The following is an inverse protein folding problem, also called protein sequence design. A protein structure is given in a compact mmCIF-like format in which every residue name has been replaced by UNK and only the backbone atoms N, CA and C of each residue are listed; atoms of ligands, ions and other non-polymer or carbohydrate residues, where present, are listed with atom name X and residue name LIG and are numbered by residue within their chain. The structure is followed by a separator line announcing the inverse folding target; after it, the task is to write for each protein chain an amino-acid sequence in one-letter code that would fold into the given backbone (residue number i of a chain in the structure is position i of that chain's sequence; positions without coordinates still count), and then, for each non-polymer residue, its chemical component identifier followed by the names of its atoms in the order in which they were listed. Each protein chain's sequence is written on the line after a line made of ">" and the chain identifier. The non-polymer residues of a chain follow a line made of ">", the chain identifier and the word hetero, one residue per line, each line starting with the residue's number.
data_IF_221875773207
#
_entry.id   IF_221875773207
#
_cell.length_a   1.000
_cell.length_b   1.000
_cell.length_c   1.000
_cell.angle_alpha   90.00
_cell.angle_beta   90.00
_cell.angle_gamma   90.00
#
_symmetry.space_group_name_H-M   'P 1'
#
loop_
_entity.id
_entity.type
_entity.pdbx_description
1 polymer ?
#
# COMPACT_ATOMS: atom_id res chain seq x y z
N UNK A 1 5.36 5.49 19.82
CA UNK A 1 5.16 5.47 18.41
C UNK A 1 6.97 5.30 17.72
N UNK A 2 8.28 5.71 18.22
CA UNK A 2 9.21 5.23 17.80
C UNK A 2 9.34 3.56 18.48
N UNK A 3 9.38 3.78 19.41
CA UNK A 3 9.88 2.30 20.00
C UNK A 3 9.09 1.54 19.54
N UNK A 4 7.88 1.67 19.17
CA UNK A 4 6.99 0.60 18.07
C UNK A 4 7.50 0.21 16.75
N UNK A 5 8.12 1.96 16.23
CA UNK A 5 9.21 1.02 14.56
C UNK A 5 9.97 0.44 15.08
N UNK A 6 10.85 0.82 16.11
CA UNK A 6 12.02 -0.08 16.46
C UNK A 6 11.46 -1.71 16.81
N UNK A 7 10.68 -1.73 16.96
CA UNK A 7 9.86 -3.36 17.52
C UNK A 7 9.84 -4.08 15.84
N UNK A 8 9.07 -3.23 15.48
CA UNK A 8 8.32 -3.75 13.84
C UNK A 8 9.56 -3.76 12.92
N UNK A 9 11.03 -3.53 13.16
CA UNK A 9 11.87 -3.03 12.15
C UNK A 9 13.23 -4.30 12.61
N UNK A 10 12.84 -5.50 14.01
CA UNK A 10 13.36 -6.16 14.57
C UNK A 10 12.47 -7.16 14.45
N UNK A 11 11.51 -7.14 13.62
CA UNK A 11 10.39 -8.79 13.27
C UNK A 11 9.41 -8.45 13.69
N UNK A 12 8.83 -7.50 14.68
CA UNK A 12 7.64 -7.56 15.67
C UNK A 12 6.52 -7.12 14.66
N UNK A 13 5.85 -7.20 13.61
CA UNK A 13 5.18 -6.39 12.82
C UNK A 13 4.24 -5.53 14.11
N UNK A 14 4.22 -4.20 13.80
CA UNK A 14 3.54 -3.81 14.85
C UNK A 14 2.05 -2.15 14.15
N UNK A 15 1.00 -2.45 14.82
CA UNK A 15 -0.28 -1.80 14.25
C UNK A 15 -0.38 -0.67 15.21
N UNK A 16 -0.50 0.66 14.59
CA UNK A 16 -0.94 1.34 15.68
C UNK A 16 -2.17 2.25 14.78
N UNK A 17 -3.40 2.60 16.13
CA UNK A 17 -4.37 2.89 15.40
C UNK A 17 -4.23 4.93 15.98
N UNK A 18 -4.64 5.82 14.89
CA UNK A 18 -5.16 7.07 15.91
C UNK A 18 -6.04 7.62 15.62
N UNK A 19 -6.63 7.34 16.39
CA UNK A 19 -8.48 7.94 16.50
C UNK A 19 -8.64 9.43 17.33
N UNK A 20 -9.89 10.08 16.77
CA UNK A 20 -9.96 11.40 17.50
C UNK A 20 -10.07 12.63 16.29
N UNK A 21 -10.71 13.65 17.19
CA UNK A 21 -11.52 14.88 15.85
C UNK A 21 -10.98 15.30 14.95
N UNK A 22 -11.60 15.84 14.09
CA UNK A 22 -10.49 16.33 13.33
C UNK A 22 -10.14 18.12 13.61
N UNK A 23 -8.73 18.44 13.21
CA UNK A 23 -7.84 19.32 14.16
C UNK A 23 -7.21 18.72 14.76
N UNK A 24 -7.69 17.47 15.61
CA UNK A 24 -6.94 16.74 17.06
C UNK A 24 -5.27 16.98 17.34
N UNK A 25 -5.24 16.92 15.91
CA UNK A 25 -3.31 17.00 15.42
C UNK A 25 -2.78 15.55 15.09
N UNK A 26 -3.92 14.58 14.46
CA UNK A 26 -3.29 13.08 14.26
C UNK A 26 -1.99 13.27 12.80
N UNK A 27 -1.96 14.07 12.03
CA UNK A 27 -1.18 14.81 10.94
C UNK A 27 0.22 15.11 11.71
N UNK A 28 0.29 15.81 12.99
CA UNK A 28 1.40 16.54 12.99
C UNK A 28 1.77 15.18 14.06
N UNK A 29 1.51 14.29 14.48
CA UNK A 29 1.89 13.18 15.10
C UNK A 29 2.82 12.16 14.09
N UNK A 30 2.32 11.85 12.86
CA UNK A 30 2.42 11.39 11.94
C UNK A 30 3.65 11.79 11.29
N UNK A 31 3.82 13.69 11.28
CA UNK A 31 4.53 13.96 10.77
C UNK A 31 6.50 14.14 11.86
N UNK A 32 5.76 14.34 13.08
CA UNK A 32 6.85 13.88 13.53
C UNK A 32 7.31 12.87 14.16
N UNK A 33 7.00 11.70 13.72
CA UNK A 33 7.26 10.35 14.11
C UNK A 33 8.27 10.50 12.54
N UNK A 34 7.92 11.13 11.38
CA UNK A 34 8.95 10.85 10.17
C UNK A 34 9.88 11.81 10.33
N UNK A 35 9.87 13.04 11.41
CA UNK A 35 10.95 14.09 11.57
C UNK A 35 12.58 13.08 11.90
N UNK A 36 11.47 12.03 13.32
CA UNK A 36 12.47 11.63 14.09
C UNK A 36 13.08 10.13 13.38
N UNK A 37 12.48 9.69 12.33
CA UNK A 37 12.90 8.68 11.49
C UNK A 37 13.88 8.91 10.35
N UNK A 38 13.99 10.10 10.58
CA UNK A 38 14.35 10.78 8.96
C UNK A 38 16.00 10.04 9.05
N UNK A 39 16.71 9.87 9.71
CA UNK A 39 18.22 9.42 10.02
C UNK A 39 17.93 7.56 9.96
N UNK A 40 16.56 6.91 10.03
CA UNK A 40 16.92 5.22 10.28
C UNK A 40 16.21 5.02 8.61
N UNK A 41 17.05 3.92 8.16
CA UNK A 41 16.38 3.47 6.72
C UNK A 41 15.33 3.26 6.67
N UNK A 42 14.09 3.01 6.02
CA UNK A 42 12.89 2.23 6.00
C UNK A 42 12.33 2.98 4.80
N UNK A 43 11.55 1.79 3.91
CA UNK A 43 10.37 2.19 3.21
C UNK A 43 9.42 3.17 4.08
N UNK A 44 8.75 3.71 3.20
CA UNK A 44 7.59 4.74 3.73
C UNK A 44 6.48 5.09 2.91
N UNK A 45 5.43 3.73 3.08
CA UNK A 45 4.07 3.71 2.14
C UNK A 45 3.17 4.72 2.46
N UNK A 46 2.57 5.75 2.22
CA UNK A 46 1.65 6.28 2.31
C UNK A 46 0.61 6.62 1.43
N UNK A 47 -1.06 6.13 2.23
CA UNK A 47 -2.15 6.33 1.36
C UNK A 47 -3.32 7.16 2.57
N UNK A 48 -3.62 7.83 1.61
CA UNK A 48 -4.53 9.04 1.76
C UNK A 48 -6.51 8.24 1.38
N UNK A 49 -7.39 7.82 2.09
CA UNK A 49 -8.28 7.72 1.40
C UNK A 49 -9.18 9.21 1.20
N UNK A 50 -10.16 9.34 0.48
CA UNK A 50 -11.33 10.40 0.32
C UNK A 50 -12.64 10.01 -0.56
N UNK A 51 -13.59 11.12 0.48
CA UNK A 51 -14.61 10.80 0.34
C UNK A 51 -14.75 11.17 -1.10
N UNK A 52 -14.27 10.87 -2.63
CA UNK A 52 -15.13 11.45 -3.56
C UNK A 52 -14.27 10.03 -4.10
N UNK A 53 -14.46 9.08 -3.55
CA UNK A 53 -13.35 7.60 -4.42
C UNK A 53 -13.78 6.55 -3.31
N UNK A 54 -15.12 7.08 -2.44
CA UNK A 54 -15.47 5.70 -1.46
C UNK A 54 -15.76 3.95 -2.24
N UNK A 55 -15.93 4.61 -3.45
CA UNK A 55 -16.31 3.29 -4.45
C UNK A 55 -14.90 2.59 -5.03
N UNK A 56 -13.90 3.42 -4.42
CA UNK A 56 -12.77 2.46 -5.10
C UNK A 56 -11.36 2.03 -4.31
N UNK A 57 -12.00 0.82 -3.18
CA UNK A 57 -11.33 0.56 -2.19
C UNK A 57 -9.94 0.38 -2.77
N UNK A 58 -8.98 0.63 -4.25
CA UNK A 58 -7.61 0.37 -4.37
C UNK A 58 -7.40 1.71 -4.80
N UNK A 59 -8.20 2.97 -4.65
CA UNK A 59 -8.05 3.83 -5.23
C UNK A 59 -6.65 4.98 -4.40
N UNK A 60 -6.52 4.40 -3.06
CA UNK A 60 -5.29 4.94 -2.79
C UNK A 60 -4.08 4.03 -3.47
N UNK A 61 -4.11 2.77 -3.39
CA UNK A 61 -2.98 1.87 -3.56
C UNK A 61 -2.67 2.65 -5.28
N UNK A 62 -3.56 2.91 -6.28
CA UNK A 62 -3.80 3.40 -7.41
C UNK A 62 -2.66 4.47 -7.29
N UNK A 63 -2.94 5.69 -6.59
CA UNK A 63 -2.17 6.64 -6.35
C UNK A 63 -1.11 6.41 -6.16
N UNK A 64 -0.72 5.44 -4.86
CA UNK A 64 0.35 5.35 -4.78
C UNK A 64 1.68 4.37 -5.34
N UNK A 65 1.09 3.41 -6.22
CA UNK A 65 1.75 3.14 -7.36
C UNK A 65 1.89 4.12 -8.98
N UNK A 66 1.34 5.03 -9.30
CA UNK A 66 1.89 5.91 -9.88
C UNK A 66 2.27 6.58 -9.35
N UNK A 67 2.87 7.02 -7.96
CA UNK A 67 3.66 8.34 -7.81
C UNK A 67 5.35 7.06 -7.43
N UNK A 68 5.44 6.21 -7.01
CA UNK A 68 6.40 4.88 -6.35
C UNK A 68 6.78 4.96 -8.22
N UNK A 69 6.54 4.32 -9.05
CA UNK A 69 6.76 4.29 -10.37
C UNK A 69 7.38 5.68 -11.41
N UNK A 70 7.40 6.53 -10.02
CA UNK A 70 7.42 7.97 -11.00
C UNK A 70 6.71 8.40 -12.36
N UNK A 71 5.02 7.94 -12.47
CA UNK A 71 4.67 8.28 -13.77
C UNK A 71 4.74 10.32 -13.80
N UNK A 72 4.43 10.74 -15.14
CA UNK A 72 4.32 11.80 -15.33
C UNK A 72 2.95 11.91 -16.26
N UNK A 73 2.97 13.13 -16.56
CA UNK A 73 1.52 13.51 -16.75
C UNK A 73 1.55 13.05 -18.72
N UNK A 74 2.55 13.40 -19.01
CA UNK A 74 2.93 12.78 -20.31
C UNK A 74 3.85 11.66 -21.19
N UNK A 75 3.99 11.11 -19.72
CA UNK A 75 4.42 9.42 -20.41
C UNK A 75 3.22 8.77 -21.21
N UNK A 76 4.08 8.06 -22.46
CA UNK A 76 3.41 6.89 -22.96
C UNK A 76 2.97 6.02 -22.24
N UNK A 77 1.68 5.13 -22.76
CA UNK A 77 1.83 3.76 -22.18
C UNK A 77 2.60 3.11 -21.89
N UNK A 78 3.23 3.01 -22.83
CA UNK A 78 4.87 1.93 -22.54
C UNK A 78 5.80 2.35 -21.54
N UNK A 79 5.98 3.96 -21.98
CA UNK A 79 6.88 4.37 -21.13
C UNK A 79 6.02 3.93 -19.34
N UNK A 80 5.12 4.19 -18.93
CA UNK A 80 4.65 3.66 -17.63
C UNK A 80 5.21 2.11 -17.37
N UNK A 81 4.35 1.39 -18.60
CA UNK A 81 4.87 0.28 -18.16
C UNK A 81 6.10 -0.48 -18.19
N UNK A 82 7.08 -0.23 -18.69
CA UNK A 82 8.42 0.18 -18.18
C UNK A 82 8.72 0.46 -16.73
N UNK A 83 8.10 1.59 -16.34
CA UNK A 83 8.42 2.17 -14.92
C UNK A 83 7.73 1.22 -14.19
N UNK A 84 6.77 0.85 -13.88
CA UNK A 84 5.52 0.01 -13.47
C UNK A 84 6.72 -1.43 -13.34
N UNK A 85 7.24 -1.71 -14.52
CA UNK A 85 7.51 -3.44 -14.19
C UNK A 85 9.41 -2.63 -13.80
N UNK A 86 9.83 -1.68 -13.64
CA UNK A 86 11.14 -1.27 -13.19
C UNK A 86 10.62 -1.16 -11.37
N UNK A 87 9.43 -0.82 -11.24
CA UNK A 87 8.93 -0.75 -9.64
C UNK A 87 9.14 -2.02 -9.07
N UNK A 88 8.16 -2.99 -10.08
CA UNK A 88 8.13 -4.34 -9.36
C UNK A 88 9.34 -5.44 -9.72
N UNK A 89 10.49 -5.23 -10.33
CA UNK A 89 11.43 -5.99 -10.23
C UNK A 89 12.51 -5.95 -8.52
N UNK A 90 11.74 -4.64 -7.88
CA UNK A 90 12.10 -4.29 -6.62
C UNK A 90 11.83 -5.51 -5.41
N UNK A 91 10.98 -5.75 -5.64
CA UNK A 91 9.81 -6.52 -4.71
C UNK A 91 9.29 -8.09 -5.08
N UNK A 92 8.89 -8.56 -6.48
CA UNK A 92 8.11 -9.41 -6.42
C UNK A 92 9.29 -10.16 -7.98
N UNK A 93 9.04 -11.51 -7.94
CA UNK A 93 9.41 -12.68 -8.34
C UNK A 93 9.22 -12.08 -9.95
N UNK A 94 7.51 -12.44 -10.01
CA UNK A 94 7.29 -12.81 -11.04
C UNK A 94 6.82 -11.37 -11.62
N UNK A 95 8.12 -10.63 -12.18
CA UNK A 95 7.58 -9.31 -13.30
C UNK A 95 6.37 -9.04 -14.07
N UNK A 96 5.83 -10.32 -14.84
CA UNK A 96 5.39 -10.48 -16.08
C UNK A 96 3.59 -10.57 -15.82
N UNK A 97 3.72 -11.50 -14.92
CA UNK A 97 1.91 -11.87 -14.17
C UNK A 97 1.61 -10.84 -13.12
N UNK A 98 2.48 -9.94 -12.28
CA UNK A 98 2.28 -8.90 -11.74
C UNK A 98 2.14 -7.45 -12.50
N UNK A 99 2.49 -7.47 -13.56
CA UNK A 99 2.19 -6.31 -14.39
C UNK A 99 1.31 -6.73 -14.94
N UNK A 100 0.87 -7.67 -15.54
CA UNK A 100 -0.40 -8.12 -16.50
C UNK A 100 -1.81 -7.16 -15.36
N UNK A 101 -1.74 -8.05 -14.18
CA UNK A 101 -2.54 -7.81 -13.29
C UNK A 101 -3.01 -6.32 -12.53
N UNK A 102 -1.42 -5.45 -12.22
CA UNK A 102 -1.96 -4.16 -12.22
C UNK A 102 -1.64 -3.04 -13.68
N UNK A 103 -1.29 -3.10 -14.08
CA UNK A 103 -1.14 -2.28 -15.31
C UNK A 103 -2.94 -1.87 -15.57
N UNK A 104 -4.12 -2.50 -15.88
CA UNK A 104 -5.52 -2.50 -15.98
C UNK A 104 -5.91 -1.90 -14.68
N UNK A 105 -5.56 -1.80 -13.54
CA UNK A 105 -5.72 -0.90 -12.51
C UNK A 105 -5.28 0.84 -12.50
N UNK A 106 -4.82 0.88 -13.44
CA UNK A 106 -3.45 1.71 -13.61
C UNK A 106 -3.86 2.60 -14.99
N UNK A 107 -4.74 2.05 -15.39
CA UNK A 107 -5.66 2.24 -16.57
C UNK A 107 -4.43 2.03 -18.43
N UNK A 108 -3.54 1.28 -17.78
CA UNK A 108 -2.44 0.49 -18.83
C UNK A 108 -2.99 -0.91 -19.94
N UNK A 109 -2.51 -0.73 -21.02
CA UNK A 109 -2.94 -1.90 -21.87
C UNK A 109 -2.13 -2.37 -21.68
N UNK A 110 -2.55 -3.77 -20.79
CA UNK A 110 -1.46 -5.04 -20.41
C UNK A 110 -1.87 -6.10 -21.34
N UNK A 111 -2.71 -6.20 -22.68
CA UNK A 111 -3.02 -7.12 -23.17
C UNK A 111 -1.88 -7.59 -24.73
N UNK A 112 -1.57 -6.32 -24.92
CA UNK A 112 -0.01 -6.74 -25.85
C UNK A 112 0.82 -7.10 -25.92
N UNK A 113 1.34 -6.41 -24.24
CA UNK A 113 3.05 -6.83 -24.00
C UNK A 113 2.65 -8.41 -22.90
N UNK A 114 1.42 -8.31 -22.28
CA UNK A 114 2.02 -9.90 -21.38
C UNK A 114 0.74 -10.89 -21.75
N UNK A 115 -0.14 -10.30 -23.00
CA UNK A 115 -1.26 -11.67 -23.51
C UNK A 115 -2.42 -11.55 -22.59
N UNK A 116 -3.39 -12.18 -23.22
CA UNK A 116 -4.64 -11.99 -21.97
C UNK A 116 -4.41 -13.23 -21.00
N UNK A 117 -4.73 -12.37 -19.96
CA UNK A 117 -4.95 -13.34 -18.67
C UNK A 117 -6.07 -13.90 -18.15
N UNK A 118 -6.44 -15.02 -18.74
CA UNK A 118 -7.67 -15.81 -18.51
C UNK A 118 -8.40 -15.99 -17.19
N UNK A 119 -8.78 -15.05 -16.42
CA UNK A 119 -9.52 -15.14 -15.40
C UNK A 119 -11.01 -14.83 -15.02
N UNK A 120 -11.42 -15.12 -14.11
CA UNK A 120 -12.75 -14.76 -13.41
C UNK A 120 -12.31 -13.43 -12.78
N UNK A 121 -13.59 -12.68 -12.73
CA UNK A 121 -13.47 -11.14 -11.84
C UNK A 121 -12.99 -11.54 -10.75
N UNK A 122 -13.15 -12.43 -9.83
CA UNK A 122 -13.25 -13.33 -8.50
C UNK A 122 -11.70 -13.64 -8.38
N UNK A 123 -11.10 -14.04 -9.22
CA UNK A 123 -9.38 -15.00 -9.10
C UNK A 123 -8.43 -13.41 -10.01
N UNK A 124 -9.47 -12.73 -10.44
CA UNK A 124 -8.42 -11.93 -10.73
C UNK A 124 -8.24 -10.15 -10.00
N UNK A 125 -9.20 -10.44 -9.11
CA UNK A 125 -9.20 -9.47 -7.77
C UNK A 125 -8.27 -10.04 -6.79
N UNK A 126 -8.31 -11.52 -6.42
CA UNK A 126 -7.10 -12.33 -5.49
C UNK A 126 -6.27 -12.42 -5.59
N UNK A 127 -5.93 -12.25 -7.63
CA UNK A 127 -4.35 -12.67 -7.71
C UNK A 127 -3.64 -10.95 -7.56
N UNK A 128 -4.89 -10.35 -8.11
CA UNK A 128 -4.34 -8.69 -7.80
C UNK A 128 -3.64 -8.38 -6.56
N UNK A 129 -4.73 -8.98 -5.22
CA UNK A 129 -4.44 -8.57 -3.40
C UNK A 129 -3.40 -9.40 -3.68
N UNK A 130 -3.11 -10.57 -3.90
CA UNK A 130 -1.71 -11.43 -3.53
C UNK A 130 -0.93 -10.03 -4.55
N UNK A 131 -0.46 -9.79 -5.37
CA UNK A 131 0.75 -9.16 -5.76
C UNK A 131 0.82 -8.04 -5.09
N UNK A 132 0.20 -7.20 -4.64
CA UNK A 132 0.32 -6.03 -3.76
C UNK A 132 0.64 -6.40 -2.44
N UNK A 133 0.16 -7.50 -2.08
CA UNK A 133 0.99 -8.27 -0.81
C UNK A 133 2.28 -8.70 -1.01
N UNK A 134 2.53 -9.47 -1.93
CA UNK A 134 3.93 -9.78 -2.26
C UNK A 134 4.58 -8.99 -2.54
N UNK A 135 4.55 -7.44 -2.91
CA UNK A 135 4.94 -6.73 -3.35
C UNK A 135 5.48 -5.81 -2.15
N UNK A 136 4.62 -5.33 -1.03
CA UNK A 136 5.09 -5.05 0.83
C UNK A 136 5.60 -6.12 1.05
N UNK A 137 5.51 -7.44 0.96
CA UNK A 137 6.41 -8.33 1.77
C UNK A 137 7.76 -8.32 0.97
N UNK A 138 8.05 -8.49 -0.40
CA UNK A 138 9.31 -7.80 -0.80
C UNK A 138 10.11 -6.74 -0.12
N UNK A 139 9.34 -5.62 -0.20
CA UNK A 139 10.01 -4.86 0.77
C UNK A 139 10.40 -4.80 1.56
N UNK A 140 9.66 -5.19 2.94
CA UNK A 140 9.44 -5.66 4.24
C UNK A 140 10.77 -6.22 4.21
N UNK A 141 11.21 -7.06 3.10
CA UNK A 141 12.41 -8.30 3.46
C UNK A 141 14.03 -7.28 3.01
N UNK A 142 13.55 -6.18 2.79
CA UNK A 142 14.53 -5.29 2.27
C UNK A 142 15.13 -4.23 3.42
N UNK A 143 14.26 -3.43 4.44
CA UNK A 143 13.97 -2.37 4.95
C UNK A 143 12.99 -2.63 5.64
N UNK A 144 12.69 -2.00 6.98
CA UNK A 144 11.46 -1.70 7.34
C UNK A 144 10.64 -0.91 6.83
N UNK A 145 9.27 -1.20 6.93
CA UNK A 145 8.24 -0.39 5.53
C UNK A 145 7.46 -0.30 7.26
N UNK A 146 7.62 1.13 6.82
CA UNK A 146 6.25 2.09 7.44
C UNK A 146 4.95 2.80 6.78
N UNK A 147 4.15 2.12 6.92
CA UNK A 147 2.58 2.04 6.34
C UNK A 147 2.26 3.01 6.61
N UNK A 148 1.15 3.97 6.33
CA UNK A 148 0.55 4.82 7.19
C UNK A 148 -0.73 5.19 6.04
N UNK A 149 -1.84 4.63 6.67
CA UNK A 149 -3.06 5.11 5.97
C UNK A 149 -4.23 6.13 6.68
N UNK A 150 -4.09 7.14 6.04
CA UNK A 150 -4.79 8.18 6.70
C UNK A 150 -6.06 8.65 6.00
N UNK A 151 -7.19 9.26 6.79
CA UNK A 151 -8.58 9.24 6.77
C UNK A 151 -9.71 7.58 6.14
N UNK A 152 -8.92 6.61 6.89
CA UNK A 152 -9.57 5.44 6.55
C UNK A 152 -10.94 5.37 6.52
N UNK A 153 -11.55 6.03 7.32
CA UNK A 153 -13.13 6.12 7.57
C UNK A 153 -13.91 6.27 6.53
N UNK A 154 -13.37 6.55 5.40
CA UNK A 154 -13.64 6.78 3.70
C UNK A 154 -13.52 5.72 3.25
N UNK A 155 -13.39 4.52 3.96
CA UNK A 155 -13.46 3.33 3.46
C UNK A 155 -14.81 2.38 3.85
N UNK A 156 -15.46 2.24 3.00
CA UNK A 156 -17.39 1.85 3.62
C UNK A 156 -16.61 0.63 3.97
N UNK A 157 -16.14 -0.61 3.66
CA UNK A 157 -15.30 -1.77 4.10
C UNK A 157 -14.19 -1.79 4.01
N UNK A 158 -13.31 -1.93 4.96
CA UNK A 158 -11.77 -2.80 5.46
C UNK A 158 -11.41 -3.85 3.89
N UNK A 159 -10.64 -3.46 3.30
CA UNK A 159 -10.65 -4.20 2.36
C UNK A 159 -9.71 -5.87 2.60
N UNK A 160 -10.24 -6.58 2.48
CA UNK A 160 -9.64 -7.92 2.45
C UNK A 160 -8.05 -8.01 2.49
N UNK A 161 -7.48 -6.97 1.76
CA UNK A 161 -6.51 -7.57 1.59
C UNK A 161 -5.39 -7.10 2.86
N UNK A 162 -6.18 -6.23 3.52
CA UNK A 162 -5.38 -5.72 4.90
C UNK A 162 -5.00 -6.76 6.01
N UNK A 163 -6.28 -7.38 6.10
CA UNK A 163 -6.45 -9.01 7.04
C UNK A 163 -5.28 -9.66 7.29
N UNK A 164 -4.63 -10.03 6.04
CA UNK A 164 -3.38 -10.75 6.03
C UNK A 164 -1.88 -9.71 6.11
N UNK A 165 -1.63 -8.31 6.36
CA UNK A 165 -1.04 -7.79 6.69
C UNK A 165 -1.20 -7.74 8.32
N UNK A 166 -2.19 -7.20 9.11
CA UNK A 166 -2.64 -7.48 10.50
C UNK A 166 -2.21 -8.71 11.41
N UNK A 167 -2.47 -10.44 10.51
CA UNK A 167 -2.37 -11.12 11.00
C UNK A 167 -0.48 -11.91 10.88
N UNK A 168 -0.07 -11.42 10.17
CA UNK A 168 1.56 -11.67 9.62
C UNK A 168 2.42 -11.21 11.06
N UNK A 169 1.83 -10.00 11.89
CA UNK A 169 2.59 -9.39 12.40
C UNK A 169 2.03 -9.30 13.87
N UNK A 170 1.99 -9.97 14.55
CA UNK A 170 1.95 -10.33 15.85
C UNK A 170 0.57 -9.72 16.64
N UNK A 171 -0.24 -10.08 17.42
CA UNK A 171 -1.38 -10.06 18.28
C UNK A 171 -1.96 -8.63 18.40
N UNK A 172 -2.76 -8.08 17.61
CA UNK A 172 -3.08 -6.74 17.72
C UNK A 172 -4.87 -6.96 17.41
N UNK A 173 -5.12 -6.60 18.96
CA UNK A 173 -6.58 -6.33 18.90
C UNK A 173 -7.15 -4.93 17.99
N UNK A 174 -8.02 -5.06 16.82
CA UNK A 174 -8.34 -3.86 15.89
C UNK A 174 -9.93 -3.74 16.82
N UNK A 175 -9.99 -2.56 17.35
CA UNK A 175 -11.26 -2.06 17.94
C UNK A 175 -11.74 -1.27 16.67
N UNK A 176 -12.80 -1.30 16.13
CA UNK A 176 -13.76 -0.80 15.03
C UNK A 176 -14.73 0.09 15.65
N UNK A 177 -13.70 1.38 16.18
CA UNK A 177 -14.72 2.82 16.49
C UNK A 177 -14.37 3.63 15.49
N UNK A 178 -15.19 4.30 14.95
CA UNK A 178 -15.33 5.99 13.84
C UNK A 178 -14.06 6.42 14.24
N UNK A 179 -12.67 6.11 13.45
CA UNK A 179 -11.11 7.07 13.67
C UNK A 179 -10.12 7.22 12.48
N UNK A 180 -9.43 7.74 12.15
CA UNK A 180 -8.34 7.27 11.20
C UNK A 180 -7.19 6.59 11.61
N UNK A 181 -7.54 5.51 11.08
CA UNK A 181 -6.30 4.31 11.51
C UNK A 181 -5.14 4.27 10.89
N UNK A 182 -4.05 4.51 11.69
CA UNK A 182 -2.63 4.29 10.91
C UNK A 182 -1.68 3.22 11.02
N UNK A 183 -1.55 2.16 10.11
CA UNK A 183 -0.76 1.23 10.09
C UNK A 183 0.72 1.21 10.14
N UNK A 184 1.06 0.25 10.82
CA UNK A 184 2.93 0.28 10.91
C UNK A 184 3.56 -1.30 10.94
N UNK A 185 3.99 -1.53 9.82
CA UNK A 185 4.52 -2.76 9.64
C UNK A 185 5.88 -3.16 9.81
#
# INVERSE_FOLDING_TARGET
>A
MVDRFERAAAGEGQAVLLSGDAGIGKSRIIRQLHERLSGTPHTRLRFQCSPSHTDSALYPVIRHLEHAASFQPDDAPETRLDKLEGLLRQAVEDVTESAALLAPLLSLPAAQPYGAIELTSEQRSERTLKVLIDQLLGLAAKEPVLYILEDAHWIDAPPNWWTPLLSSGGSGKVSNGPGTASFYG
#
